data_IF_345832620805
#
_entry.id   IF_345832620805
#
_cell.length_a   1.000
_cell.length_b   1.000
_cell.length_c   1.000
_cell.angle_alpha   90.00
_cell.angle_beta   90.00
_cell.angle_gamma   90.00
#
_symmetry.space_group_name_H-M   'P 1'
#
loop_
_entity.id
_entity.type
_entity.pdbx_description
1 polymer ?
#
# COMPACT_ATOMS: atom_id res chain seq x y z
N UNK A 1 -11.04 -2.19 23.62
CA UNK A 1 -10.05 -2.58 24.45
C UNK A 1 -8.65 -3.49 23.53
N UNK A 2 -9.31 -4.56 22.88
CA UNK A 2 -8.47 -5.57 22.62
C UNK A 2 -7.96 -5.23 20.95
N UNK A 3 -8.40 -4.56 19.99
CA UNK A 3 -7.97 -3.87 18.80
C UNK A 3 -6.86 -3.52 19.04
N UNK A 4 -6.32 -2.14 20.38
CA UNK A 4 -5.37 -1.33 20.79
C UNK A 4 -4.33 -2.10 20.78
N UNK A 5 -4.20 -3.40 21.38
CA UNK A 5 -3.39 -4.04 21.92
C UNK A 5 -2.41 -4.86 20.56
N UNK A 6 -3.46 -5.03 19.74
CA UNK A 6 -2.95 -5.73 18.70
C UNK A 6 -2.25 -4.72 17.34
N UNK A 7 -2.56 -3.83 17.10
CA UNK A 7 -2.12 -2.25 16.91
C UNK A 7 -1.15 -1.90 17.09
N UNK A 8 -0.69 -2.16 18.22
CA UNK A 8 0.55 -1.38 18.60
C UNK A 8 1.55 -3.04 18.90
N UNK A 9 1.01 -4.10 18.74
CA UNK A 9 2.43 -5.44 18.52
C UNK A 9 2.29 -5.44 16.93
N UNK A 10 1.07 -5.34 16.09
CA UNK A 10 1.31 -5.31 15.01
C UNK A 10 2.78 -3.64 14.27
N UNK A 11 2.59 -2.68 14.83
CA UNK A 11 3.35 -2.02 15.01
C UNK A 11 4.99 -2.15 15.18
N UNK A 12 5.14 -2.62 16.55
CA UNK A 12 6.44 -3.05 16.80
C UNK A 12 7.05 -4.32 15.95
N UNK A 13 5.99 -5.40 15.75
CA UNK A 13 6.58 -6.08 14.33
C UNK A 13 7.02 -5.55 13.01
N UNK A 14 6.52 -4.63 12.50
CA UNK A 14 7.10 -3.81 11.48
C UNK A 14 7.82 -2.97 12.15
N UNK A 15 7.96 -2.14 13.07
CA UNK A 15 9.22 -1.23 13.17
C UNK A 15 10.63 -2.53 13.16
N UNK A 16 10.12 -3.62 13.95
CA UNK A 16 11.51 -4.28 13.96
C UNK A 16 11.86 -5.10 12.82
N UNK A 17 10.91 -5.44 11.76
CA UNK A 17 11.07 -5.81 10.66
C UNK A 17 11.92 -4.74 9.72
N UNK A 18 11.43 -3.95 9.89
CA UNK A 18 11.90 -2.54 9.31
C UNK A 18 13.59 -2.60 9.26
N UNK A 19 14.27 -2.28 10.78
CA UNK A 19 15.57 -2.94 11.51
C UNK A 19 15.81 -3.60 10.96
N UNK A 20 15.26 -4.82 10.72
CA UNK A 20 16.40 -6.04 10.63
C UNK A 20 16.20 -6.60 8.62
N UNK A 21 15.97 -5.73 7.93
CA UNK A 21 16.05 -5.87 6.54
C UNK A 21 17.07 -6.04 6.09
N UNK A 22 17.20 -7.79 4.91
CA UNK A 22 18.21 -7.72 4.72
C UNK A 22 17.97 -7.15 3.34
N UNK A 23 19.54 -7.20 2.44
CA UNK A 23 19.18 -7.06 1.01
C UNK A 23 18.35 -8.08 0.16
N UNK A 24 17.66 -7.84 -1.00
CA UNK A 24 16.67 -8.52 -1.28
C UNK A 24 15.46 -8.86 -0.86
N UNK A 25 15.07 -8.03 0.35
CA UNK A 25 13.83 -7.81 1.10
C UNK A 25 12.82 -6.84 0.82
N UNK A 26 12.25 -6.65 -0.11
CA UNK A 26 11.22 -5.61 -0.15
C UNK A 26 10.16 -5.59 1.02
N UNK A 27 9.69 -4.19 1.40
CA UNK A 27 8.26 -4.35 2.18
C UNK A 27 6.98 -3.34 1.54
N UNK A 28 6.18 -3.96 1.43
CA UNK A 28 5.13 -3.06 0.94
C UNK A 28 3.97 -3.23 2.21
N UNK A 29 3.78 -1.76 2.73
CA UNK A 29 2.46 -1.60 3.49
C UNK A 29 1.33 -1.11 2.85
N UNK A 30 0.31 -1.40 3.03
CA UNK A 30 -0.98 -1.28 1.96
C UNK A 30 -1.71 -1.16 3.47
N UNK A 31 -2.65 -0.10 2.64
CA UNK A 31 -4.34 0.53 3.77
C UNK A 31 -5.19 0.27 3.00
N UNK A 32 -5.95 -1.00 3.67
CA UNK A 32 -7.53 -1.01 3.72
C UNK A 32 -8.44 -0.41 3.93
N UNK A 33 -8.46 0.31 4.91
CA UNK A 33 -9.02 0.59 6.02
C UNK A 33 -9.73 1.75 5.07
N UNK A 34 -9.85 2.46 4.48
CA UNK A 34 -10.79 3.72 3.87
C UNK A 34 -10.55 3.69 2.61
N UNK A 35 -11.69 3.62 2.07
CA UNK A 35 -12.28 4.14 0.64
C UNK A 35 -12.23 5.88 0.91
N UNK A 36 -11.49 6.17 -0.73
CA UNK A 36 -12.06 7.98 -0.69
C UNK A 36 -12.79 8.46 -1.57
N UNK A 37 -13.45 9.14 -1.01
CA UNK A 37 -14.98 9.72 -2.07
C UNK A 37 -14.05 11.10 -3.14
N UNK A 38 -14.51 10.87 -4.20
CA UNK A 38 -13.41 11.69 -5.24
C UNK A 38 -14.34 13.55 -5.00
N UNK A 39 -13.24 14.21 -5.00
CA UNK A 39 -13.92 15.56 -5.24
C UNK A 39 -13.45 15.97 -6.67
N UNK A 40 -14.38 16.33 -7.76
CA UNK A 40 -14.06 16.62 -8.83
C UNK A 40 -14.47 18.16 -9.02
N UNK A 41 -13.19 18.76 -9.73
CA UNK A 41 -13.04 19.88 -10.01
C UNK A 41 -13.90 20.36 -11.01
N UNK A 42 -14.96 22.08 -10.82
CA UNK A 42 -15.55 22.19 -11.47
C UNK A 42 -16.53 21.28 -12.00
N UNK A 43 -17.33 19.92 -11.67
CA UNK A 43 -18.31 19.50 -11.66
C UNK A 43 -19.52 20.00 -11.79
N UNK A 44 -20.53 19.38 -12.67
CA UNK A 44 -21.82 19.94 -12.55
C UNK A 44 -22.23 19.68 -11.53
N UNK A 45 -23.89 20.45 -11.19
CA UNK A 45 -24.47 19.94 -10.07
C UNK A 45 -25.07 19.02 -9.71
N UNK A 46 -25.04 18.14 -11.11
CA UNK A 46 -25.37 16.60 -10.79
C UNK A 46 -24.68 15.59 -10.06
N UNK A 47 -22.61 15.99 -10.02
CA UNK A 47 -22.16 15.03 -9.36
C UNK A 47 -22.05 14.90 -8.27
N UNK A 48 -22.75 15.98 -7.77
CA UNK A 48 -22.66 16.09 -6.13
C UNK A 48 -23.35 14.81 -5.66
N UNK A 49 -24.27 14.39 -6.33
CA UNK A 49 -25.12 12.88 -5.67
C UNK A 49 -24.52 12.16 -6.01
N UNK A 50 -23.44 12.11 -6.84
CA UNK A 50 -22.68 10.52 -7.41
C UNK A 50 -21.37 10.90 -6.33
N UNK A 51 -21.77 9.47 -5.47
CA UNK A 51 -20.13 9.70 -4.17
C UNK A 51 -19.47 8.26 -4.91
N UNK A 52 -18.80 8.55 -5.66
CA UNK A 52 -17.54 7.70 -6.46
C UNK A 52 -16.41 7.48 -5.47
N UNK A 53 -16.41 6.28 -5.04
CA UNK A 53 -15.28 5.96 -4.02
C UNK A 53 -14.24 5.81 -5.01
N UNK A 54 -13.00 5.38 -4.46
CA UNK A 54 -11.53 5.12 -4.71
C UNK A 54 -11.04 4.34 -3.55
N UNK A 55 -10.25 3.29 -3.74
CA UNK A 55 -9.14 2.64 -2.81
C UNK A 55 -7.93 2.91 -3.25
N UNK A 56 -7.26 3.60 -2.07
CA UNK A 56 -5.52 4.52 -2.29
C UNK A 56 -5.05 3.07 -1.82
N UNK A 57 -4.14 3.19 -2.11
CA UNK A 57 -3.29 2.01 -1.68
C UNK A 57 -1.36 2.73 -2.23
N UNK A 58 -0.77 2.58 -1.13
CA UNK A 58 0.56 1.48 -1.33
C UNK A 58 2.00 2.87 -0.68
N UNK A 59 2.60 2.40 0.07
CA UNK A 59 4.28 2.59 0.75
C UNK A 59 5.00 1.26 -0.03
N UNK A 60 5.91 1.46 -0.51
CA UNK A 60 6.70 0.37 -1.02
C UNK A 60 8.12 1.38 -0.43
N UNK A 61 9.26 -0.06 0.33
CA UNK A 61 10.18 0.15 0.71
C UNK A 61 11.20 -0.71 0.06
N UNK A 62 12.28 -0.13 -0.11
CA UNK A 62 13.38 -1.21 -0.88
C UNK A 62 14.88 -0.96 -0.01
N UNK A 63 15.60 -2.18 0.22
CA UNK A 63 16.79 -1.87 0.70
C UNK A 63 18.12 -2.07 0.03
N UNK A 64 17.94 -1.95 -1.68
CA UNK A 64 18.61 -2.13 -2.36
C UNK A 64 20.06 -1.13 -2.07
N UNK A 65 21.63 -1.61 -2.03
CA UNK A 65 22.37 -0.83 -1.33
C UNK A 65 22.44 -0.16 -0.14
N UNK A 66 22.49 -0.75 0.82
CA UNK A 66 22.53 -0.31 2.58
C UNK A 66 21.74 0.94 2.91
N UNK A 67 20.97 1.76 1.69
CA UNK A 67 20.38 2.66 2.00
C UNK A 67 18.38 2.61 1.57
N UNK A 68 17.87 2.61 3.09
CA UNK A 68 16.38 2.39 2.69
C UNK A 68 15.89 3.75 1.94
N UNK A 69 15.54 3.22 0.83
CA UNK A 69 14.58 4.41 0.24
C UNK A 69 13.66 4.01 -0.01
N UNK A 70 12.55 4.85 0.81
CA UNK A 70 10.90 4.95 0.65
C UNK A 70 10.59 5.67 -0.63
N UNK A 71 10.15 4.07 -1.32
CA UNK A 71 9.19 4.53 -3.19
C UNK A 71 7.60 4.54 -2.78
N UNK A 72 7.36 6.30 -2.53
CA UNK A 72 5.45 6.46 -2.52
C UNK A 72 5.15 5.81 -3.70
N UNK A 73 4.24 4.79 -3.52
CA UNK A 73 3.45 4.38 -4.70
C UNK A 73 1.79 4.87 -4.29
N UNK A 74 0.92 5.54 -5.15
CA UNK A 74 -0.07 5.45 -5.07
C UNK A 74 -0.98 4.42 -6.63
N UNK A 75 -1.87 3.28 -6.13
CA UNK A 75 -2.90 2.48 -6.58
C UNK A 75 -4.03 3.10 -6.33
N UNK A 76 -4.94 3.39 -7.37
CA UNK A 76 -6.06 4.26 -7.64
C UNK A 76 -7.10 3.06 -8.40
N UNK A 77 -8.11 2.70 -7.17
CA UNK A 77 -8.84 1.92 -8.16
C UNK A 77 -10.46 2.30 -7.68
N UNK A 78 -11.41 2.18 -8.51
CA UNK A 78 -13.08 2.34 -8.52
C UNK A 78 -13.37 0.93 -8.25
N UNK A 79 -13.34 0.04 -7.84
CA UNK A 79 -13.28 -1.48 -7.39
C UNK A 79 -13.48 -1.05 -6.02
N UNK A 80 -14.51 -1.35 -5.39
CA UNK A 80 -14.94 -0.91 -4.09
C UNK A 80 -14.33 -2.13 -2.98
N UNK A 81 -14.59 -3.60 -3.79
CA UNK A 81 -14.40 -4.57 -3.15
C UNK A 81 -12.97 -4.91 -2.60
N UNK A 82 -12.90 -5.24 -1.53
CA UNK A 82 -11.33 -5.57 -1.23
C UNK A 82 -10.70 -7.20 -1.30
N UNK A 83 -11.55 -8.02 -2.11
CA UNK A 83 -11.12 -9.36 -2.51
C UNK A 83 -10.27 -9.50 -3.55
N UNK A 84 -10.62 -9.21 -4.94
CA UNK A 84 -9.70 -9.69 -6.08
C UNK A 84 -9.24 -8.00 -6.15
N UNK A 85 -9.45 -7.12 -6.35
CA UNK A 85 -8.64 -5.97 -6.14
C UNK A 85 -7.15 -5.75 -5.23
N UNK A 86 -6.50 -6.52 -3.89
CA UNK A 86 -5.18 -6.88 -3.88
C UNK A 86 -4.87 -7.70 -4.49
N UNK A 87 -5.42 -8.68 -5.23
CA UNK A 87 -4.18 -9.51 -6.23
C UNK A 87 -3.81 -8.85 -7.43
N UNK A 88 -4.70 -7.54 -8.10
CA UNK A 88 -4.78 -7.02 -9.04
C UNK A 88 -3.91 -6.09 -9.04
N UNK A 89 -3.57 -5.45 -8.01
CA UNK A 89 -3.06 -4.20 -7.13
C UNK A 89 -1.44 -5.23 -6.68
N UNK A 90 -1.24 -6.56 -6.36
CA UNK A 90 0.02 -6.75 -5.89
C UNK A 90 0.32 -7.39 -7.37
N UNK A 91 -0.01 -7.62 -8.22
CA UNK A 91 0.61 -7.83 -9.96
C UNK A 91 1.67 -6.26 -10.56
N UNK A 92 0.39 -5.10 -10.06
CA UNK A 92 1.00 -3.97 -10.76
C UNK A 92 2.21 -3.24 -9.89
N UNK A 93 2.05 -3.72 -8.74
CA UNK A 93 2.94 -2.68 -7.68
C UNK A 93 4.60 -4.23 -8.27
N UNK A 94 4.53 -5.29 -8.07
CA UNK A 94 5.02 -6.03 -8.38
C UNK A 94 5.95 -5.92 -9.96
N UNK A 95 4.81 -5.71 -10.89
CA UNK A 95 5.81 -5.63 -11.89
C UNK A 95 6.45 -4.05 -11.99
N UNK A 96 6.01 -2.70 -11.39
CA UNK A 96 6.52 -1.65 -11.46
C UNK A 96 7.82 -1.62 -10.58
N UNK A 97 7.68 -2.51 -9.09
CA UNK A 97 8.64 -2.96 -8.32
C UNK A 97 10.09 -3.49 -9.01
N UNK A 98 9.87 -4.54 -9.55
CA UNK A 98 10.96 -5.49 -9.99
C UNK A 98 11.66 -4.57 -11.26
N UNK A 99 11.30 -3.90 -11.91
CA UNK A 99 11.96 -3.27 -13.08
C UNK A 99 12.62 -1.56 -12.27
N UNK A 100 12.44 -0.62 -10.90
CA UNK A 100 13.18 -0.18 -10.50
C UNK A 100 13.96 -0.77 -9.35
N UNK A 101 13.56 -2.13 -8.96
CA UNK A 101 14.56 -2.29 -7.70
C UNK A 101 15.07 -3.70 -8.64
N UNK A 102 16.29 -3.59 -8.80
CA UNK A 102 16.95 -4.85 -9.27
C UNK A 102 17.57 -5.82 -8.07
N UNK A 103 17.10 -7.10 -7.84
CA UNK A 103 17.70 -8.52 -7.09
C UNK A 103 16.02 -8.41 -5.58
N UNK A 104 14.92 -8.24 -5.86
CA UNK A 104 14.25 -8.56 -5.09
C UNK A 104 13.76 -9.92 -5.19
N UNK A 105 14.09 -10.91 -3.83
CA UNK A 105 14.21 -12.01 -3.66
C UNK A 105 12.76 -12.22 -2.78
N UNK A 106 12.62 -11.30 -2.07
CA UNK A 106 11.14 -11.56 -0.97
C UNK A 106 9.81 -10.30 -0.96
N UNK A 107 8.35 -10.40 -1.03
CA UNK A 107 8.16 -9.26 -0.50
C UNK A 107 7.22 -9.57 0.98
N UNK A 108 7.48 -8.54 2.02
CA UNK A 108 7.12 -8.69 3.01
C UNK A 108 5.43 -7.41 3.01
N UNK A 109 4.26 -7.89 3.11
CA UNK A 109 3.10 -7.90 2.88
C UNK A 109 2.49 -7.07 4.96
N UNK A 110 2.54 -5.79 5.03
CA UNK A 110 1.65 -5.28 5.58
C UNK A 110 0.79 -4.64 5.58
N UNK A 111 -0.28 -5.25 6.14
CA UNK A 111 -1.75 -3.92 6.00
C UNK A 111 -2.47 -3.69 7.34
N UNK A 112 -3.29 -2.27 7.37
CA UNK A 112 -3.90 -2.45 8.41
C UNK A 112 -4.90 -3.61 9.03
#
# INVERSE_FOLDING_TARGET
>A
MHSSLLHKDQSKYFSKTKDELIEGIAIILVNFSENYTCIMQDAIQSVHWKKEQVTILAYVKDTANDKLKPMPMCVISDHLVHDTTFWTLQKVIGQDLIKEVSQIKYIKYFSD
#
